data_IF_775641994178
#
_entry.id   IF_775641994178
#
_cell.length_a   1.000
_cell.length_b   1.000
_cell.length_c   1.000
_cell.angle_alpha   90.00
_cell.angle_beta   90.00
_cell.angle_gamma   90.00
#
_symmetry.space_group_name_H-M   'P 1'
#
loop_
_entity.id
_entity.type
_entity.pdbx_description
1 polymer ?
#
# COMPACT_ATOMS: atom_id res chain seq x y z
N UNK A 1 7.93 11.02 -13.61
CA UNK A 1 7.60 9.71 -12.55
C UNK A 1 6.71 10.39 -11.21
N UNK A 2 5.80 9.96 -11.13
CA UNK A 2 5.22 10.39 -9.46
C UNK A 2 4.68 9.25 -8.50
N UNK A 3 5.01 9.79 -7.25
CA UNK A 3 3.94 8.48 -6.36
C UNK A 3 3.18 9.03 -5.97
N UNK A 4 2.23 7.90 -5.33
CA UNK A 4 1.03 7.59 -4.48
C UNK A 4 1.51 8.40 -3.04
N UNK A 5 0.59 9.41 -2.29
CA UNK A 5 1.03 10.01 -1.04
C UNK A 5 0.94 8.48 0.10
N UNK A 6 1.89 7.20 0.37
CA UNK A 6 1.46 6.25 0.67
C UNK A 6 2.01 6.20 1.97
N UNK A 7 2.99 7.26 1.72
CA UNK A 7 3.99 7.50 3.44
C UNK A 7 4.58 9.02 3.15
N UNK A 8 4.98 9.55 4.37
CA UNK A 8 5.58 10.79 4.34
C UNK A 8 6.50 10.63 3.25
N UNK A 9 6.82 12.00 3.31
CA UNK A 9 7.87 12.71 1.89
C UNK A 9 9.48 12.09 2.03
N UNK A 10 9.41 12.16 3.55
CA UNK A 10 11.05 11.53 4.33
C UNK A 10 11.15 10.19 4.29
N UNK A 11 9.99 9.57 4.52
CA UNK A 11 10.41 8.29 4.18
C UNK A 11 10.76 7.75 3.05
N UNK A 12 10.04 8.06 2.16
CA UNK A 12 9.68 7.69 0.71
C UNK A 12 11.29 8.70 0.03
N UNK A 13 12.14 9.12 0.89
CA UNK A 13 13.59 10.19 0.02
C UNK A 13 14.29 9.35 -0.65
N UNK A 14 14.99 8.51 0.25
CA UNK A 14 16.17 7.35 -0.35
C UNK A 14 15.27 7.18 -1.82
N UNK A 15 13.85 6.19 -1.33
CA UNK A 15 13.56 5.90 -2.80
C UNK A 15 13.08 6.48 -3.67
N UNK A 16 12.76 7.62 -4.12
CA UNK A 16 12.59 8.85 -5.08
C UNK A 16 14.01 9.02 -5.92
N UNK A 17 14.90 9.26 -4.71
CA UNK A 17 16.73 9.64 -5.23
C UNK A 17 16.96 8.37 -6.23
N UNK A 18 16.52 7.39 -5.85
CA UNK A 18 17.61 5.71 -6.16
C UNK A 18 16.15 5.26 -7.51
N UNK A 19 15.40 5.47 -7.58
CA UNK A 19 14.46 5.48 -8.67
C UNK A 19 14.81 6.45 -9.62
N UNK A 20 15.34 7.90 -9.02
CA UNK A 20 15.49 8.59 -10.15
C UNK A 20 16.78 8.41 -11.24
N UNK A 21 17.73 7.68 -9.87
CA UNK A 21 19.04 7.37 -10.72
C UNK A 21 18.37 6.46 -12.00
N UNK A 22 18.29 5.49 -11.20
CA UNK A 22 17.98 4.28 -12.10
C UNK A 22 16.97 4.53 -13.51
N UNK A 23 16.40 5.49 -13.10
CA UNK A 23 15.33 5.75 -14.60
C UNK A 23 16.53 6.74 -15.58
N UNK A 24 17.44 7.77 -14.83
CA UNK A 24 18.30 8.56 -15.79
C UNK A 24 19.26 7.69 -16.53
N UNK A 25 19.66 6.56 -15.69
CA UNK A 25 20.73 5.35 -16.24
C UNK A 25 19.94 5.24 -17.54
N UNK A 26 18.81 4.66 -17.20
CA UNK A 26 17.90 4.07 -18.12
C UNK A 26 17.99 4.22 -19.67
N UNK A 27 17.56 5.70 -19.56
CA UNK A 27 17.06 6.31 -20.75
C UNK A 27 18.01 7.18 -21.30
N UNK A 28 19.19 7.51 -20.09
CA UNK A 28 20.19 8.72 -20.81
C UNK A 28 19.84 10.08 -20.86
N UNK A 29 18.73 10.74 -19.85
CA UNK A 29 18.23 11.93 -20.08
C UNK A 29 17.57 11.90 -18.59
N UNK A 30 17.54 13.41 -18.15
CA UNK A 30 16.91 14.16 -17.03
C UNK A 30 16.02 12.90 -16.65
N UNK A 31 15.44 12.77 -15.33
CA UNK A 31 13.86 12.47 -15.20
C UNK A 31 13.79 13.23 -13.67
N UNK A 32 12.09 13.84 -13.62
CA UNK A 32 11.61 14.22 -12.70
C UNK A 32 11.32 13.27 -11.94
N UNK A 33 11.26 13.54 -10.61
CA UNK A 33 9.98 12.96 -9.45
C UNK A 33 8.73 13.59 -8.60
N UNK A 34 7.82 13.51 -9.19
CA UNK A 34 6.73 14.43 -8.64
C UNK A 34 5.96 14.01 -7.51
N UNK A 35 5.99 14.57 -6.53
CA UNK A 35 5.09 14.23 -5.50
C UNK A 35 4.16 15.20 -5.20
N UNK A 36 2.75 14.70 -4.44
CA UNK A 36 1.55 14.77 -4.37
C UNK A 36 1.10 13.87 -3.07
N UNK A 37 0.25 14.95 -2.46
CA UNK A 37 -0.36 14.92 -1.11
C UNK A 37 -1.84 14.13 -1.53
N UNK A 38 -2.45 13.75 -2.39
CA UNK A 38 -3.54 13.14 -2.88
C UNK A 38 -3.60 12.31 -4.06
N UNK A 39 -4.19 11.06 -3.83
CA UNK A 39 -3.99 10.08 -4.55
C UNK A 39 -4.59 9.97 -5.73
N UNK A 40 -5.99 10.73 -5.91
CA UNK A 40 -6.32 11.12 -7.46
C UNK A 40 -5.68 12.20 -8.20
N UNK A 41 -4.39 13.14 -7.88
CA UNK A 41 -3.90 13.89 -8.39
C UNK A 41 -2.91 13.13 -9.00
N UNK A 42 -2.08 11.99 -8.49
CA UNK A 42 -1.35 11.00 -9.11
C UNK A 42 -2.03 10.82 -10.41
N UNK A 43 -3.02 9.68 -10.31
CA UNK A 43 -3.66 9.19 -11.06
C UNK A 43 -3.71 9.68 -12.06
N UNK A 44 -4.38 11.28 -11.54
CA UNK A 44 -4.69 12.18 -13.25
C UNK A 44 -3.53 12.40 -13.89
N UNK A 45 -2.66 12.90 -13.17
CA UNK A 45 -0.89 13.19 -13.79
C UNK A 45 -0.49 11.83 -14.89
N UNK A 46 -1.09 10.40 -14.56
CA UNK A 46 -0.27 9.45 -15.27
C UNK A 46 -1.84 9.12 -16.73
N UNK A 47 -2.79 9.61 -16.11
CA UNK A 47 -3.87 9.12 -17.19
C UNK A 47 -4.25 10.16 -17.81
N UNK A 48 -3.69 11.57 -18.01
CA UNK A 48 -3.31 12.76 -18.91
C UNK A 48 -2.23 12.39 -19.83
N UNK A 49 -1.11 12.08 -19.25
CA UNK A 49 0.21 12.05 -20.08
C UNK A 49 0.60 13.44 -19.31
N UNK A 50 0.18 13.71 -18.09
CA UNK A 50 1.33 14.88 -17.13
C UNK A 50 2.39 14.50 -16.50
N UNK A 51 2.68 12.79 -16.28
CA UNK A 51 3.48 11.92 -15.69
C UNK A 51 3.33 10.74 -16.79
N UNK A 52 4.81 10.20 -17.45
CA UNK A 52 5.18 9.26 -17.80
C UNK A 52 4.95 8.08 -17.26
N UNK A 53 5.38 8.03 -15.78
CA UNK A 53 5.13 6.98 -15.01
C UNK A 53 4.87 7.14 -13.74
N UNK A 54 4.24 5.82 -12.99
CA UNK A 54 3.88 6.34 -11.65
C UNK A 54 3.68 5.11 -10.89
N UNK A 55 3.91 5.29 -9.68
CA UNK A 55 4.06 4.18 -8.48
C UNK A 55 2.76 4.29 -7.77
N UNK A 56 1.89 3.75 -8.23
CA UNK A 56 0.08 3.34 -7.64
C UNK A 56 -0.16 1.79 -7.41
N UNK A 57 -1.25 2.13 -6.25
CA UNK A 57 -1.71 0.71 -5.99
C UNK A 57 -2.62 0.19 -6.89
N UNK A 58 -2.61 -1.30 -6.65
CA UNK A 58 -3.24 -2.15 -7.90
C UNK A 58 -4.16 -1.59 -8.38
N UNK A 59 -5.56 -1.07 -7.73
CA UNK A 59 -6.49 -0.27 -7.72
C UNK A 59 -6.32 0.74 -8.45
N UNK A 60 -5.49 1.89 -8.23
CA UNK A 60 -5.10 3.36 -8.97
C UNK A 60 -5.12 2.76 -10.35
N UNK A 61 -3.53 1.36 -10.17
CA UNK A 61 -3.71 0.89 -12.00
C UNK A 61 -5.15 0.82 -12.50
N UNK A 62 -5.89 -0.25 -12.30
CA UNK A 62 -6.89 -0.66 -12.99
C UNK A 62 -7.82 0.28 -13.45
N UNK A 63 -7.94 1.65 -12.48
CA UNK A 63 -9.13 2.60 -12.58
C UNK A 63 -7.89 3.66 -13.68
N UNK A 64 -6.49 3.63 -13.64
CA UNK A 64 -5.97 4.50 -14.64
C UNK A 64 -5.86 4.00 -15.91
N UNK A 65 -5.87 2.64 -16.04
CA UNK A 65 -6.03 1.90 -17.01
C UNK A 65 -7.63 1.60 -17.92
N UNK A 66 -8.13 1.27 -16.93
CA UNK A 66 -9.96 1.68 -17.78
C UNK A 66 -10.05 3.11 -18.07
N UNK A 67 -9.41 4.21 -17.85
CA UNK A 67 -9.61 5.46 -18.32
C UNK A 67 -8.68 5.75 -19.60
N UNK A 68 -7.88 5.29 -19.16
CA UNK A 68 -6.76 5.34 -20.46
C UNK A 68 -5.98 3.89 -20.98
N UNK A 69 -6.08 2.89 -21.74
CA UNK A 69 -5.52 1.60 -21.99
C UNK A 69 -4.04 1.76 -22.39
N UNK A 70 -3.55 2.87 -22.69
CA UNK A 70 -1.92 2.88 -22.79
C UNK A 70 -1.17 3.23 -21.61
N UNK A 71 -2.18 3.12 -20.21
CA UNK A 71 -1.31 3.10 -18.91
C UNK A 71 -1.05 1.72 -18.56
N UNK A 72 -0.51 0.85 -18.60
CA UNK A 72 0.15 -0.18 -18.57
C UNK A 72 1.14 -0.70 -17.29
N UNK A 73 0.84 -1.61 -16.37
CA UNK A 73 1.76 -2.09 -15.61
C UNK A 73 3.72 -2.66 -16.40
N UNK A 74 4.49 -2.18 -15.80
CA UNK A 74 5.77 -2.56 -16.55
C UNK A 74 6.31 -4.13 -15.32
N UNK A 75 6.63 -3.42 -13.99
CA UNK A 75 7.09 -4.32 -13.17
C UNK A 75 6.15 -4.30 -11.78
N UNK A 76 6.57 -4.74 -10.69
CA UNK A 76 5.85 -5.10 -9.49
C UNK A 76 6.92 -5.74 -8.55
N UNK A 77 7.60 -5.64 -7.35
CA UNK A 77 7.65 -6.14 -6.28
C UNK A 77 7.76 -7.49 -5.99
N UNK A 78 8.41 -8.43 -6.08
CA UNK A 78 8.14 -10.22 -5.66
C UNK A 78 8.33 -10.17 -4.49
N UNK A 79 7.73 -11.40 -3.80
CA UNK A 79 8.07 -11.88 -2.44
C UNK A 79 9.39 -12.48 -2.26
N UNK A 80 9.24 -13.49 -1.41
CA UNK A 80 10.44 -14.16 -1.18
C UNK A 80 11.24 -15.02 -2.12
N UNK A 81 10.14 -15.22 -2.90
CA UNK A 81 10.35 -16.38 -4.05
C UNK A 81 11.29 -16.00 -5.26
N UNK A 82 11.27 -14.57 -5.16
CA UNK A 82 11.93 -13.65 -6.84
C UNK A 82 10.95 -13.48 -7.85
N UNK A 83 9.47 -14.45 -7.68
CA UNK A 83 8.53 -14.28 -8.89
C UNK A 83 7.38 -13.47 -8.35
N UNK A 84 6.39 -14.09 -9.37
CA UNK A 84 4.99 -12.83 -9.32
C UNK A 84 4.42 -14.09 -8.06
N UNK A 85 4.37 -15.54 -8.02
CA UNK A 85 3.85 -16.14 -7.40
C UNK A 85 3.44 -16.26 -5.77
N UNK A 86 4.36 -15.26 -5.43
CA UNK A 86 3.89 -14.64 -3.85
C UNK A 86 4.01 -13.02 -3.94
N UNK A 87 3.99 -12.43 -4.95
CA UNK A 87 3.73 -11.12 -5.30
C UNK A 87 2.66 -10.07 -4.43
N UNK A 88 2.86 -10.60 -3.08
CA UNK A 88 1.30 -9.96 -2.23
C UNK A 88 1.98 -9.10 -1.26
N UNK A 89 1.35 -8.33 -0.90
CA UNK A 89 1.45 -7.47 0.53
C UNK A 89 -0.12 -7.84 1.62
N UNK A 90 -0.17 -7.30 2.19
CA UNK A 90 -1.40 -7.25 3.21
C UNK A 90 -2.06 -6.01 3.30
N UNK A 91 -3.61 -6.40 3.34
CA UNK A 91 -4.49 -5.15 4.01
C UNK A 91 -5.00 -5.33 5.34
N UNK A 92 -5.18 -4.55 5.93
CA UNK A 92 -5.67 -4.63 7.28
C UNK A 92 -7.02 -3.78 7.80
N UNK A 93 -7.40 -4.46 8.85
CA UNK A 93 -8.62 -4.26 9.58
C UNK A 93 -8.04 -4.21 11.33
N UNK A 94 -7.36 -3.11 11.55
CA UNK A 94 -6.75 -2.99 12.98
C UNK A 94 -7.60 -2.39 14.16
N UNK A 95 -7.91 -2.68 15.28
CA UNK A 95 -7.86 -2.00 16.87
C UNK A 95 -7.02 -1.97 17.84
N UNK A 96 -7.52 -0.84 18.03
CA UNK A 96 -6.15 -0.80 19.54
C UNK A 96 -6.33 -2.08 20.30
N UNK A 97 -4.96 -2.70 20.57
CA UNK A 97 -5.35 -3.83 21.49
C UNK A 97 -6.27 -4.18 22.64
N UNK A 98 -6.26 -3.12 23.18
CA UNK A 98 -7.16 -3.21 24.67
C UNK A 98 -8.52 -3.20 24.31
N UNK A 99 -9.00 -3.20 23.26
CA UNK A 99 -10.09 -3.08 22.56
C UNK A 99 -10.38 -3.97 21.95
N UNK A 100 -9.64 -5.47 21.66
CA UNK A 100 -9.64 -6.73 20.62
C UNK A 100 -10.72 -7.68 20.82
N UNK A 101 -10.59 -8.00 22.30
CA UNK A 101 -11.60 -8.48 23.00
C UNK A 101 -13.14 -8.47 22.83
N UNK A 102 -13.63 -7.15 22.41
CA UNK A 102 -14.60 -6.77 22.30
C UNK A 102 -15.48 -7.15 20.98
N UNK A 103 -14.37 -7.63 19.89
CA UNK A 103 -14.59 -7.78 18.76
C UNK A 103 -14.48 -9.54 18.31
N UNK A 104 -14.07 -10.03 19.50
CA UNK A 104 -14.21 -12.00 19.08
C UNK A 104 -15.12 -12.11 19.14
N UNK A 105 -15.18 -13.60 18.69
CA UNK A 105 -16.75 -14.96 19.09
C UNK A 105 -15.92 -15.51 20.21
N UNK A 106 -17.11 -16.69 20.57
CA UNK A 106 -16.88 -17.13 21.51
C UNK A 106 -16.04 -18.68 20.88
N UNK A 107 -15.84 -18.53 19.89
CA UNK A 107 -14.75 -19.83 19.12
C UNK A 107 -13.13 -18.90 18.92
N UNK A 108 -12.86 -17.45 19.65
CA UNK A 108 -12.11 -16.52 19.58
C UNK A 108 -11.42 -15.83 18.26
N UNK A 109 -12.29 -16.31 17.10
CA UNK A 109 -12.19 -15.84 15.78
C UNK A 109 -12.81 -14.09 16.26
N UNK A 110 -12.24 -12.92 14.76
CA UNK A 110 -13.22 -11.95 15.07
C UNK A 110 -14.16 -12.02 13.82
N UNK A 111 -15.30 -11.21 14.98
CA UNK A 111 -16.63 -10.67 14.17
C UNK A 111 -16.55 -9.15 13.78
N UNK A 112 -16.44 -9.49 12.23
CA UNK A 112 -16.34 -7.73 11.81
C UNK A 112 -17.60 -6.31 11.75
N UNK A 113 -18.90 -7.93 12.40
CA UNK A 113 -19.87 -7.11 11.99
C UNK A 113 -19.98 -6.41 13.04
N UNK A 114 -19.36 -6.32 14.43
CA UNK A 114 -19.20 -5.46 15.26
C UNK A 114 -18.56 -4.32 15.31
N UNK A 115 -18.41 -3.76 14.09
CA UNK A 115 -17.89 -2.76 13.68
C UNK A 115 -19.22 -1.55 13.71
N UNK A 116 -20.39 -2.57 13.13
CA UNK A 116 -21.43 -1.45 12.91
C UNK A 116 -21.16 -0.59 13.98
N UNK A 117 -21.53 0.88 13.53
CA UNK A 117 -21.81 2.36 14.38
C UNK A 117 -20.40 2.44 15.03
N UNK A 118 -19.69 1.86 14.56
CA UNK A 118 -17.86 2.18 15.36
C UNK A 118 -17.79 3.68 14.41
N UNK A 119 -16.78 3.88 14.92
CA UNK A 119 -15.53 4.89 14.34
C UNK A 119 -14.70 4.44 13.36
N UNK A 120 -14.30 4.92 12.15
CA UNK A 120 -13.47 4.20 11.31
C UNK A 120 -12.60 5.08 10.17
N UNK A 121 -11.36 4.98 10.13
CA UNK A 121 -10.57 5.45 9.74
C UNK A 121 -10.33 4.84 8.15
N UNK A 122 -10.07 5.27 7.02
CA UNK A 122 -9.73 4.82 5.83
C UNK A 122 -8.72 5.87 5.14
N UNK A 123 -8.24 5.16 4.21
CA UNK A 123 -6.32 6.01 3.38
C UNK A 123 -7.65 6.69 2.58
N UNK A 124 -7.39 6.96 1.60
CA UNK A 124 -8.75 6.91 0.35
C UNK A 124 -9.48 6.58 -0.37
N UNK A 125 -10.20 6.93 -1.36
CA UNK A 125 -11.33 5.97 -1.46
C UNK A 125 -10.67 5.34 -2.36
N UNK A 126 -9.49 5.95 -3.39
CA UNK A 126 -8.89 4.87 -4.42
C UNK A 126 -7.84 4.30 -4.37
N UNK A 127 -7.47 3.95 -2.69
CA UNK A 127 -6.37 2.95 -1.99
C UNK A 127 -6.20 1.56 -1.97
N UNK A 128 -6.30 0.90 -2.61
CA UNK A 128 -6.16 -0.50 -2.71
C UNK A 128 -6.29 -0.94 -1.36
N UNK A 129 -5.38 -1.07 -0.50
CA UNK A 129 -5.47 -1.68 0.91
C UNK A 129 -6.31 -1.26 1.56
N UNK A 130 -6.03 0.36 1.75
CA UNK A 130 -6.52 1.24 2.90
C UNK A 130 -8.17 1.52 2.66
N UNK A 131 -8.79 0.84 1.54
CA UNK A 131 -10.00 1.54 1.44
C UNK A 131 -10.60 0.35 0.57
N UNK A 132 -10.17 0.21 -0.70
CA UNK A 132 -11.06 -1.06 -1.64
C UNK A 132 -11.45 -2.49 -0.84
N UNK A 133 -10.31 -2.67 -0.93
CA UNK A 133 -10.12 -4.40 -0.43
C UNK A 133 -10.70 -4.18 1.08
N UNK A 134 -10.54 -3.89 1.74
CA UNK A 134 -11.38 -3.09 3.26
C UNK A 134 -12.48 -3.20 3.18
N UNK A 135 -13.12 -2.57 2.09
CA UNK A 135 -14.36 -2.01 1.85
C UNK A 135 -14.85 -3.13 1.07
N UNK A 136 -15.03 -3.81 0.08
CA UNK A 136 -15.92 -4.98 -0.88
C UNK A 136 -15.63 -6.17 0.85
N UNK A 137 -14.23 -6.35 1.71
CA UNK A 137 -15.08 -7.64 2.69
C UNK A 137 -16.02 -6.77 3.67
N UNK A 138 -16.06 -5.36 4.09
CA UNK A 138 -16.99 -5.04 4.92
C UNK A 138 -18.26 -4.88 4.61
N UNK A 139 -18.62 -4.49 3.09
CA UNK A 139 -19.75 -4.78 2.01
C UNK A 139 -20.50 -6.11 2.27
N UNK A 140 -19.74 -6.82 1.86
CA UNK A 140 -20.07 -8.39 2.37
C UNK A 140 -20.59 -8.87 3.99
N UNK A 141 -19.99 -8.19 4.55
CA UNK A 141 -20.54 -8.35 6.15
C UNK A 141 -21.42 -7.68 6.25
N UNK A 142 -21.76 -6.54 5.72
CA UNK A 142 -22.93 -5.70 6.28
C UNK A 142 -24.05 -6.01 4.91
N UNK A 143 -24.02 -6.76 4.27
CA UNK A 143 -24.87 -7.14 3.49
C UNK A 143 -25.22 -5.75 2.20
N UNK A 144 -24.46 -5.39 2.29
CA UNK A 144 -24.57 -3.76 1.20
C UNK A 144 -24.64 -4.07 -0.34
N UNK A 145 -25.22 -3.83 -1.29
CA UNK A 145 -24.98 -3.87 -2.52
C UNK A 145 -23.87 -3.20 -3.39
N UNK A 146 -23.70 -2.25 -2.67
CA UNK A 146 -22.60 -1.30 -3.02
C UNK A 146 -21.40 -0.67 -1.70
N UNK A 147 -20.45 -0.35 -2.06
CA UNK A 147 -19.39 0.52 -0.59
C UNK A 147 -20.15 2.16 -0.09
N UNK A 148 -20.95 2.08 -1.04
CA UNK A 148 -21.16 4.19 -0.50
C UNK A 148 -21.56 4.77 0.60
N UNK A 149 -22.45 3.73 1.66
CA UNK A 149 -22.57 3.73 2.84
C UNK A 149 -21.45 3.30 3.73
N UNK A 150 -20.18 2.68 3.09
CA UNK A 150 -19.42 2.99 4.17
C UNK A 150 -18.03 3.97 4.03
N UNK A 151 -18.63 4.97 3.40
CA UNK A 151 -17.65 6.19 3.22
C UNK A 151 -18.40 7.37 3.89
N UNK A 152 -19.81 7.19 4.15
CA UNK A 152 -20.44 8.53 4.88
C UNK A 152 -20.49 7.96 6.36
N UNK A 153 -20.42 8.63 7.80
CA UNK A 153 -21.01 8.83 8.50
C UNK A 153 -22.32 8.73 8.56
N UNK A 154 -22.66 8.38 9.52
CA UNK A 154 -23.83 8.01 10.22
C UNK A 154 -24.64 7.09 9.15
N UNK A 155 -24.30 6.03 8.55
CA UNK A 155 -24.65 5.13 8.36
C UNK A 155 -23.92 3.65 8.74
N UNK A 156 -23.49 2.72 8.08
CA UNK A 156 -22.65 1.66 8.28
C UNK A 156 -21.95 1.99 9.96
N UNK A 157 -20.76 3.21 9.78
CA UNK A 157 -20.22 3.77 10.77
C UNK A 157 -20.95 4.94 11.43
N UNK A 158 -20.64 5.35 12.60
CA UNK A 158 -21.07 6.70 13.19
C UNK A 158 -20.29 7.48 13.02
N UNK A 159 -19.08 7.45 12.49
CA UNK A 159 -17.98 8.56 12.24
C UNK A 159 -17.22 7.70 10.77
N UNK A 160 -16.73 8.14 9.72
CA UNK A 160 -15.91 8.17 8.63
C UNK A 160 -14.47 9.04 8.34
N UNK A 161 -13.27 8.90 8.93
CA UNK A 161 -12.13 9.66 8.37
C UNK A 161 -11.44 9.04 7.24
N UNK A 162 -11.36 10.07 6.31
CA UNK A 162 -10.29 9.43 5.00
C UNK A 162 -8.50 10.29 5.41
N UNK A 163 -8.02 9.49 5.76
CA UNK A 163 -6.51 9.98 6.74
C UNK A 163 -5.50 10.73 5.55
N UNK A 164 -5.58 10.32 4.67
CA UNK A 164 -5.06 10.71 3.40
C UNK A 164 -3.79 9.82 3.42
N UNK A 165 -3.29 8.89 3.89
CA UNK A 165 -2.06 7.97 4.09
C UNK A 165 -2.04 6.49 4.89
N UNK A 166 -1.53 5.71 4.54
CA UNK A 166 -1.22 4.60 5.82
C UNK A 166 -1.06 4.68 7.04
N UNK A 167 -0.20 5.72 7.16
CA UNK A 167 0.32 6.36 8.53
C UNK A 167 -0.90 7.01 9.22
N UNK A 168 -0.97 7.83 8.53
CA UNK A 168 -2.61 8.82 9.03
C UNK A 168 -3.76 7.92 9.01
N UNK A 169 -3.56 7.18 8.77
CA UNK A 169 -5.12 5.83 9.30
C UNK A 169 -4.74 5.69 10.47
N UNK A 170 -3.11 4.68 10.70
CA UNK A 170 -2.53 4.57 12.19
C UNK A 170 -2.87 5.58 13.37
N UNK A 171 -1.91 6.43 12.54
CA UNK A 171 -2.70 7.81 13.79
C UNK A 171 -3.88 7.89 14.11
N UNK A 172 -4.44 8.26 13.28
CA UNK A 172 -5.98 8.14 13.96
C UNK A 172 -6.45 6.80 15.03
N UNK A 173 -6.05 5.66 14.73
CA UNK A 173 -6.42 4.94 15.34
C UNK A 173 -5.77 4.81 17.13
N UNK A 174 -4.32 4.99 17.11
CA UNK A 174 -3.28 5.10 18.03
C UNK A 174 -3.97 6.83 19.11
N UNK A 175 -4.34 7.39 18.33
CA UNK A 175 -4.83 8.65 18.71
C UNK A 175 -6.25 8.55 19.54
N UNK A 176 -6.90 7.23 19.62
CA UNK A 176 -8.62 7.03 19.26
C UNK A 176 -9.35 8.25 18.95
N UNK A 177 -9.04 8.49 17.75
CA UNK A 177 -9.78 9.52 16.88
C UNK A 177 -10.88 8.50 16.21
N UNK A 178 -10.52 7.25 15.80
CA UNK A 178 -11.39 6.13 15.50
C UNK A 178 -10.97 4.86 16.13
N UNK A 179 -12.02 4.03 16.12
CA UNK A 179 -12.47 2.67 17.12
C UNK A 179 -11.68 1.33 15.66
N UNK A 180 -11.55 1.41 15.13
CA UNK A 180 -10.65 0.86 14.05
C UNK A 180 -10.76 1.64 12.67
N UNK A 181 -9.61 1.26 12.16
CA UNK A 181 -8.99 1.83 10.84
C UNK A 181 -8.16 0.61 9.84
N UNK A 182 -8.40 1.08 8.57
CA UNK A 182 -8.20 0.32 7.39
C UNK A 182 -6.40 0.50 6.89
N UNK A 183 -5.58 -0.60 6.75
CA UNK A 183 -4.12 0.86 6.28
C UNK A 183 -3.17 -0.87 5.95
N UNK A 184 -2.58 -0.78 5.38
CA UNK A 184 -1.37 -1.70 5.22
C UNK A 184 -0.33 -0.92 6.10
N UNK A 185 0.34 -1.74 6.57
CA UNK A 185 1.70 -1.57 7.59
C UNK A 185 2.88 -1.18 6.30
N UNK A 186 3.24 0.06 6.83
CA UNK A 186 4.38 0.25 6.04
C UNK A 186 5.72 -0.70 6.25
N UNK A 187 6.20 -1.18 5.61
CA UNK A 187 7.06 -2.67 5.85
C UNK A 187 8.56 -1.93 5.59
N UNK A 188 8.54 -0.58 6.55
CA UNK A 188 9.96 0.29 7.10
C UNK A 188 9.56 -0.53 8.31
N UNK A 189 11.21 -1.16 8.03
CA UNK A 189 12.16 -1.59 9.22
C UNK A 189 12.11 -0.92 10.24
N UNK A 190 11.74 -1.74 11.24
CA UNK A 190 11.55 -0.74 12.84
C UNK A 190 10.81 -0.01 13.02
N UNK A 191 9.17 0.25 12.34
CA UNK A 191 8.30 1.00 12.95
C UNK A 191 7.27 -0.10 14.17
N UNK A 192 7.48 -1.12 13.63
CA UNK A 192 6.81 -2.10 14.57
C UNK A 192 7.30 -3.19 14.78
N UNK A 193 7.26 -3.85 16.04
CA UNK A 193 7.64 -5.17 16.76
C UNK A 193 6.15 -6.12 16.72
N UNK A 194 6.42 -7.09 16.19
CA UNK A 194 5.24 -8.43 16.43
C UNK A 194 5.45 -8.55 17.77
N UNK A 195 3.96 -9.14 18.46
CA UNK A 195 4.39 -9.37 20.35
C UNK A 195 3.50 -10.51 19.96
N UNK A 196 2.37 -10.92 19.43
CA UNK A 196 1.46 -12.24 19.49
C UNK A 196 1.49 -12.63 17.88
N UNK A 197 0.87 -13.56 17.69
CA UNK A 197 0.62 -14.23 16.50
C UNK A 197 1.51 -14.69 15.28
N UNK A 198 1.08 -14.73 14.25
CA UNK A 198 2.04 -14.66 12.77
C UNK A 198 1.99 -13.38 12.43
N UNK A 199 2.87 -12.84 11.50
CA UNK A 199 2.97 -11.75 11.08
C UNK A 199 2.11 -11.70 10.24
N UNK A 200 1.77 -10.56 9.72
CA UNK A 200 0.61 -10.21 8.58
C UNK A 200 -0.29 -11.12 8.34
N UNK A 201 -0.59 -12.03 9.49
CA UNK A 201 -2.51 -12.55 9.74
C UNK A 201 -2.91 -11.97 10.72
N UNK A 202 -4.56 -12.20 10.43
CA UNK A 202 -5.67 -11.95 11.17
C UNK A 202 -4.86 -12.63 12.91
N UNK A 203 -4.95 -12.13 13.95
CA UNK A 203 -4.88 -11.61 15.31
C UNK A 203 -3.51 -11.74 15.70
N UNK A 204 -2.69 -10.83 14.52
CA UNK A 204 -1.56 -10.17 14.97
C UNK A 204 -1.38 -9.54 15.69
N UNK A 205 -0.58 -9.16 16.61
CA UNK A 205 -0.40 -7.71 17.38
C UNK A 205 1.01 -6.94 17.07
N UNK A 206 0.83 -5.81 16.85
CA UNK A 206 2.15 -5.34 16.60
C UNK A 206 1.95 -4.14 17.79
N UNK A 207 3.57 -3.58 18.12
CA UNK A 207 3.45 -2.43 19.09
C UNK A 207 4.43 -1.30 18.35
N UNK A 208 4.46 -0.39 18.19
CA UNK A 208 5.20 0.42 17.92
C UNK A 208 6.74 0.61 18.73
N UNK A 209 7.54 0.86 17.97
CA UNK A 209 8.82 0.63 18.62
C UNK A 209 9.35 1.62 19.75
N UNK A 210 9.88 1.71 20.28
CA UNK A 210 10.90 2.92 20.77
C UNK A 210 11.87 3.70 19.71
N UNK A 211 11.86 4.60 19.03
CA UNK A 211 12.85 5.18 18.15
C UNK A 211 12.05 5.34 16.99
N UNK A 212 10.91 4.58 16.83
CA UNK A 212 10.27 4.93 15.35
C UNK A 212 10.09 5.91 15.07
N UNK A 213 9.99 6.54 13.46
CA UNK A 213 10.31 7.82 13.00
C UNK A 213 9.10 8.54 12.98
N UNK A 214 8.84 9.57 12.93
CA UNK A 214 7.55 10.76 12.34
C UNK A 214 6.65 9.96 11.31
N UNK A 215 5.34 9.51 11.46
CA UNK A 215 4.70 10.37 13.21
C UNK A 215 4.47 9.50 13.99
N UNK A 216 5.02 8.48 13.87
CA UNK A 216 4.95 7.30 15.29
C UNK A 216 5.75 7.55 16.74
N UNK A 217 6.54 8.42 16.57
CA UNK A 217 7.33 9.14 17.79
C UNK A 217 6.42 9.03 18.63
N UNK A 218 5.81 9.57 19.04
CA UNK A 218 4.71 9.83 20.10
C UNK A 218 3.43 8.94 20.50
N UNK A 219 3.96 7.72 19.68
CA UNK A 219 2.69 6.33 19.61
C UNK A 219 4.08 5.38 20.48
N UNK A 220 5.25 5.37 20.90
CA UNK A 220 5.90 4.24 21.27
C UNK A 220 5.70 3.97 21.77
N UNK A 221 5.41 2.13 22.07
CA UNK A 221 4.65 1.39 22.91
C UNK A 221 3.53 1.09 22.86
N UNK A 222 2.42 1.73 22.00
CA UNK A 222 1.11 2.13 21.67
C UNK A 222 1.04 0.60 20.94
N UNK A 223 -0.28 -0.26 21.27
CA UNK A 223 -0.68 -1.65 20.50
C UNK A 223 -1.85 -1.50 19.80
N UNK A 224 -1.94 -2.27 18.59
CA UNK A 224 -2.81 -2.96 17.93
C UNK A 224 -2.68 -4.39 17.52
N UNK A 225 -4.08 -4.99 17.50
CA UNK A 225 -4.85 -5.91 17.05
C UNK A 225 -4.88 -5.72 15.55
N UNK A 226 -4.10 -6.82 14.89
CA UNK A 226 -4.97 -7.12 13.23
C UNK A 226 -6.41 -8.18 13.55
N UNK A 227 -7.34 -7.27 13.71
CA UNK A 227 -8.59 -7.76 13.20
C UNK A 227 -9.44 -8.53 11.75
N UNK A 228 -8.79 -8.51 10.85
CA UNK A 228 -9.08 -9.02 9.67
C UNK A 228 -7.52 -9.13 8.96
N UNK A 229 -6.94 -9.49 8.14
CA UNK A 229 -5.65 -9.28 7.71
C UNK A 229 -6.23 -9.98 5.77
N UNK A 230 -6.22 -9.13 4.97
CA UNK A 230 -6.37 -9.58 3.62
C UNK A 230 -5.39 -9.61 2.71
N UNK A 231 -4.66 -10.71 2.04
CA UNK A 231 -3.55 -10.72 1.08
C UNK A 231 -4.32 -9.57 -0.50
N UNK A 232 -3.32 -8.91 -0.47
CA UNK A 232 -3.01 -7.91 -2.06
C UNK A 232 -2.52 -8.05 -3.07
N UNK A 233 -2.65 -8.21 -4.21
CA UNK A 233 -1.37 -8.12 -5.39
C UNK A 233 -0.81 -6.77 -4.96
N UNK A 234 0.90 -7.13 -5.37
CA UNK A 234 1.90 -5.90 -5.29
C UNK A 234 1.68 -4.39 -6.46
N UNK A 235 1.43 -3.47 -5.88
CA UNK A 235 1.59 -2.14 -6.32
C UNK A 235 2.05 -2.58 -7.38
N UNK A 236 2.03 -1.91 -9.16
CA UNK A 236 2.86 -1.82 -9.92
C UNK A 236 3.41 -0.47 -10.01
N UNK A 237 4.76 -0.50 -10.73
CA UNK A 237 5.04 0.44 -11.51
C UNK A 237 4.58 0.75 -12.27
N UNK A 238 3.92 1.83 -12.75
CA UNK A 238 3.26 2.13 -14.25
C UNK A 238 3.77 2.75 -15.35
N UNK A 239 3.41 2.98 -16.29
CA UNK A 239 3.93 3.37 -17.35
C UNK A 239 2.83 3.98 -18.56
N UNK A 240 3.20 5.58 -19.09
CA UNK A 240 1.70 5.71 -20.13
C UNK A 240 2.48 5.67 -21.60
N UNK A 241 2.11 4.48 -22.43
CA UNK A 241 2.72 4.72 -23.61
C UNK A 241 2.27 5.44 -24.51
N UNK A 242 1.61 6.27 -24.57
CA UNK A 242 1.47 7.76 -25.31
C UNK A 242 2.48 8.64 -25.09
N UNK A 243 3.21 8.67 -23.98
CA UNK A 243 4.25 9.69 -23.45
C UNK A 243 5.74 9.29 -24.11
N UNK A 244 6.25 7.58 -23.37
CA UNK A 244 7.19 7.17 -24.09
C UNK A 244 7.43 5.77 -24.48
N UNK A 245 8.66 6.16 -25.75
CA UNK A 245 8.59 5.37 -26.41
C UNK A 245 8.93 3.72 -25.92
N UNK A 246 8.38 3.01 -27.14
CA UNK A 246 8.95 1.20 -26.82
C UNK A 246 9.63 1.00 -26.24
N UNK A 247 11.03 1.52 -27.21
CA UNK A 247 12.53 1.83 -26.67
C UNK A 247 13.24 2.21 -25.55
N UNK A 248 12.55 3.12 -24.81
CA UNK A 248 12.49 3.60 -23.38
C UNK A 248 11.85 2.68 -22.38
N UNK A 249 10.33 2.18 -22.70
CA UNK A 249 9.95 1.67 -21.84
C UNK A 249 10.82 -0.15 -21.68
N UNK A 250 11.33 -0.59 -22.59
CA UNK A 250 12.09 -2.06 -22.46
C UNK A 250 13.18 -1.29 -21.59
N UNK A 251 13.98 -0.33 -21.88
CA UNK A 251 15.07 -0.32 -21.25
C UNK A 251 15.52 0.55 -19.75
N UNK A 252 13.67 0.61 -19.66
CA UNK A 252 13.31 0.85 -18.06
C UNK A 252 13.02 -0.35 -17.23
N UNK A 253 12.66 -1.32 -18.12
CA UNK A 253 12.08 -2.69 -17.58
C UNK A 253 13.24 -3.07 -17.17
N UNK A 254 14.19 -3.26 -18.03
CA UNK A 254 15.56 -3.91 -17.85
C UNK A 254 16.20 -3.18 -16.96
N UNK A 255 16.36 -1.92 -16.71
CA UNK A 255 16.89 -1.45 -15.83
C UNK A 255 16.37 -1.66 -14.13
N UNK A 256 14.32 -1.62 -14.18
CA UNK A 256 14.05 -2.07 -12.79
C UNK A 256 14.01 -3.53 -12.49
N UNK A 257 14.12 -4.41 -13.50
CA UNK A 257 14.09 -5.86 -12.83
C UNK A 257 15.86 -6.48 -12.62
N UNK A 258 17.07 -5.85 -13.03
CA UNK A 258 18.60 -6.18 -12.54
C UNK A 258 18.77 -6.25 -11.82
N UNK A 259 19.71 -7.14 -11.61
CA UNK A 259 20.64 -7.30 -10.00
C UNK A 259 20.79 -5.86 -9.28
N UNK A 260 21.38 -4.93 -10.56
CA UNK A 260 21.69 -3.75 -9.78
C UNK A 260 20.63 -2.96 -8.84
N UNK A 261 19.80 -3.17 -9.25
CA UNK A 261 18.22 -2.28 -8.73
C UNK A 261 17.85 -3.63 -7.49
N UNK A 262 17.60 -4.90 -7.80
CA UNK A 262 17.09 -6.12 -6.78
C UNK A 262 18.75 -5.84 -5.46
N UNK A 263 19.67 -4.92 -5.44
CA UNK A 263 20.45 -5.10 -4.31
C UNK A 263 20.42 -3.81 -4.08
N UNK A 264 19.89 -2.71 -4.74
CA UNK A 264 19.92 -1.12 -4.23
C UNK A 264 19.12 -0.90 -2.83
N UNK A 265 19.71 -0.49 -2.02
CA UNK A 265 19.24 0.22 -0.67
C UNK A 265 18.30 1.27 -0.24
N UNK A 266 18.19 1.84 -1.53
CA UNK A 266 16.87 2.73 -1.68
C UNK A 266 16.11 2.38 -2.16
N UNK A 267 15.88 1.02 -2.78
CA UNK A 267 14.67 0.23 -3.51
C UNK A 267 14.50 -0.89 -3.00
N UNK A 268 15.06 -1.63 -2.08
CA UNK A 268 14.68 -2.69 -1.21
C UNK A 268 15.01 -2.41 0.27
N UNK A 269 14.57 -2.58 1.39
CA UNK A 269 15.38 -2.31 2.70
C UNK A 269 15.88 -3.32 3.49
N UNK A 270 17.16 -3.15 2.90
CA UNK A 270 18.54 -3.81 3.26
C UNK A 270 18.98 -3.25 4.80
N UNK A 271 18.72 -4.29 5.57
CA UNK A 271 19.45 -4.11 7.22
C UNK A 271 21.04 -3.50 6.94
N UNK A 272 20.91 -2.54 7.98
CA UNK A 272 22.22 -1.70 8.58
C UNK A 272 22.84 -0.79 7.43
N UNK A 273 21.93 -0.73 5.99
CA UNK A 273 22.35 -0.08 4.68
C UNK A 273 22.14 1.55 5.12
N UNK A 274 21.56 2.49 6.34
CA UNK A 274 21.42 3.47 6.96
C UNK A 274 20.53 3.91 5.35
N UNK A 275 20.00 3.27 4.82
CA UNK A 275 19.14 3.79 3.92
C UNK A 275 17.48 3.15 3.69
N UNK A 276 16.63 3.98 3.68
CA UNK A 276 14.97 3.67 3.61
C UNK A 276 14.77 3.14 1.97
N UNK A 277 14.29 2.18 2.01
CA UNK A 277 13.69 1.59 0.82
C UNK A 277 12.37 1.27 0.75
N UNK A 278 11.73 1.72 -0.16
CA UNK A 278 10.23 1.62 -0.83
C UNK A 278 10.08 -0.43 -0.28
N UNK A 279 10.54 -1.02 -1.03
CA UNK A 279 10.02 -2.26 -0.76
C UNK A 279 10.63 -3.61 0.16
N UNK A 280 10.16 -4.28 1.06
CA UNK A 280 10.70 -5.29 2.11
C UNK A 280 11.91 -6.32 1.19
N UNK A 281 12.83 -6.68 1.79
CA UNK A 281 13.70 -7.52 1.45
C UNK A 281 13.99 -8.70 1.88
N UNK A 282 12.64 -9.11 1.37
CA UNK A 282 11.84 -10.76 2.59
C UNK A 282 13.82 -11.88 1.85
N UNK A 283 13.96 -11.82 1.22
CA UNK A 283 14.67 -12.61 0.65
C UNK A 283 16.34 -12.24 -0.12
N UNK A 284 17.11 -12.87 -0.44
CA UNK A 284 18.56 -12.43 -1.35
C UNK A 284 17.89 -12.65 -3.07
N UNK A 285 16.35 -13.17 -2.94
CA UNK A 285 15.97 -13.45 -4.81
C UNK A 285 14.71 -12.20 -4.50
N UNK A 286 14.39 -11.64 -3.36
CA UNK A 286 13.11 -10.37 -3.47
C UNK A 286 13.54 -9.49 -4.74
N UNK A 287 13.31 -9.14 -5.55
CA UNK A 287 13.44 -8.17 -6.67
C UNK A 287 12.21 -7.48 -7.56
N UNK A 288 12.75 -6.44 -8.26
CA UNK A 288 11.25 -6.17 -9.11
C UNK A 288 11.21 -7.32 -9.94
N UNK A 289 10.21 -7.98 -10.31
CA UNK A 289 9.61 -8.88 -11.50
C UNK A 289 8.67 -7.90 -12.48
N UNK A 290 9.16 -8.10 -13.79
CA UNK A 290 8.12 -8.06 -14.95
C UNK A 290 6.57 -8.52 -14.74
N UNK A 291 6.11 -7.15 -14.71
CA UNK A 291 4.47 -7.74 -14.86
C UNK A 291 3.53 -7.35 -16.72
N UNK A 292 2.31 -7.16 -16.17
CA UNK A 292 1.86 -7.33 -17.34
C UNK A 292 0.13 -7.28 -16.67
N UNK A 293 -0.95 -6.49 -17.41
CA UNK A 293 -2.59 -6.48 -17.46
C UNK A 293 -2.82 -7.45 -16.87
N UNK A 294 -2.87 -8.80 -17.64
CA UNK A 294 -3.41 -9.79 -17.52
C UNK A 294 -3.10 -10.31 -15.65
N UNK A 295 -1.81 -10.49 -14.90
CA UNK A 295 -1.61 -10.41 -13.27
C UNK A 295 -2.41 -9.71 -12.92
N UNK A 296 -3.28 -8.89 -12.91
CA UNK A 296 -4.25 -8.29 -11.91
C UNK A 296 -5.82 -8.66 -12.54
N UNK A 297 -5.97 -9.43 -13.38
CA UNK A 297 -7.22 -10.21 -13.62
C UNK A 297 -8.42 -10.93 -12.51
N UNK A 298 -7.21 -10.61 -11.35
CA UNK A 298 -7.89 -11.60 -10.20
C UNK A 298 -8.37 -10.55 -9.37
N UNK A 299 -7.80 -9.40 -9.32
CA UNK A 299 -8.09 -8.14 -8.67
C UNK A 299 -9.21 -7.63 -9.68
N UNK A 300 -9.17 -7.72 -10.62
CA UNK A 300 -10.46 -7.10 -11.20
C UNK A 300 -11.28 -7.93 -11.40
N UNK A 301 -11.62 -9.13 -11.68
CA UNK A 301 -12.51 -10.20 -11.34
C UNK A 301 -13.02 -10.19 -9.78
N UNK A 302 -12.91 -9.64 -9.24
CA UNK A 302 -12.82 -9.66 -7.71
C UNK A 302 -13.79 -8.72 -7.29
N UNK A 303 -13.61 -7.48 -8.34
CA UNK A 303 -14.29 -5.95 -8.72
C UNK A 303 -15.99 -6.32 -9.19
N UNK A 304 -16.45 -7.26 -9.62
CA UNK A 304 -17.68 -7.58 -10.39
C UNK A 304 -18.66 -8.11 -9.39
#
# INVERSE_FOLDING_TARGET
MVFYPNESSESMKDARAAFQEILKEAVGREVEILTTTDYNIALEALVSGKADMAYVGAEGYLTAHKRNSAVIPIATNSGPSGTLDDAKYYSFIGVQRKDAESYKKADGSFDLSLLHGKRMSFVAASSTSGFVIPARVLAAVFSLDNTDDLILSDKVFSKVLFAGSHQGSQVNLFRGDVDAAAFAIPQTIGVYELLEGEDYRTGAVYRVTVGADEPFTSFAGSEMTVIRSIPVLNAPITINTNTVSASDIQKIRDALTSDKTANNPGIFNVKDSGKKGIYPKYSEKTRLVATDDAWYDELRNSTK
#
